data_IF_890594548550
#
_entry.id   IF_890594548550
#
_cell.length_a   1.000
_cell.length_b   1.000
_cell.length_c   1.000
_cell.angle_alpha   90.00
_cell.angle_beta   90.00
_cell.angle_gamma   90.00
#
_symmetry.space_group_name_H-M   'P 1'
#
loop_
_entity.id
_entity.type
_entity.pdbx_description
1 polymer ?
#
# COMPACT_ATOMS: atom_id res chain seq x y z
N UNK A 1 -19.71 -21.52 -28.44
CA UNK A 1 -17.34 -21.52 -28.15
C UNK A 1 -16.97 -20.24 -28.28
N UNK A 2 -16.69 -19.58 -29.25
CA UNK A 2 -16.09 -18.53 -29.93
C UNK A 2 -16.20 -17.32 -28.31
N UNK A 3 -17.65 -16.77 -28.19
CA UNK A 3 -17.68 -16.42 -26.82
C UNK A 3 -18.00 -16.53 -25.84
N UNK A 4 -17.51 -18.05 -25.14
CA UNK A 4 -16.90 -17.96 -24.23
C UNK A 4 -15.43 -18.12 -23.74
N UNK A 5 -14.49 -18.25 -24.92
CA UNK A 5 -13.16 -17.82 -24.88
C UNK A 5 -12.87 -16.26 -24.64
N UNK A 6 -13.77 -15.80 -25.33
CA UNK A 6 -13.99 -14.29 -25.39
C UNK A 6 -13.73 -13.81 -23.79
N UNK A 7 -14.91 -14.53 -23.63
CA UNK A 7 -15.44 -13.56 -21.56
C UNK A 7 -14.08 -14.47 -21.31
N UNK A 8 -14.05 -14.95 -21.14
CA UNK A 8 -12.62 -15.87 -20.25
C UNK A 8 -11.50 -15.04 -19.77
N UNK A 9 -10.84 -14.43 -21.37
CA UNK A 9 -10.08 -13.91 -21.91
C UNK A 9 -10.19 -12.29 -20.86
N UNK A 10 -11.58 -11.82 -21.38
CA UNK A 10 -11.71 -10.31 -20.37
C UNK A 10 -11.63 -10.84 -18.86
N UNK A 11 -12.10 -11.56 -18.13
CA UNK A 11 -12.46 -12.03 -16.97
C UNK A 11 -11.18 -12.03 -16.46
N UNK A 12 -9.63 -12.30 -17.02
CA UNK A 12 -8.36 -12.73 -16.86
C UNK A 12 -7.78 -10.96 -17.05
N UNK A 13 -8.14 -10.37 -18.23
CA UNK A 13 -7.80 -8.80 -18.31
C UNK A 13 -7.82 -8.43 -17.13
N UNK A 14 -9.47 -8.47 -16.32
CA UNK A 14 -9.88 -7.69 -15.69
C UNK A 14 -9.17 -7.89 -14.26
N UNK A 15 -8.87 -9.52 -13.98
CA UNK A 15 -8.14 -9.59 -12.72
C UNK A 15 -6.98 -9.06 -12.98
N UNK A 16 -6.06 -8.90 -14.20
CA UNK A 16 -4.53 -8.95 -15.14
C UNK A 16 -4.61 -7.08 -14.06
N UNK A 17 -5.97 -6.74 -14.44
CA UNK A 17 -5.73 -4.97 -13.82
C UNK A 17 -6.37 -4.65 -12.85
N UNK A 18 -6.66 -5.50 -11.64
CA UNK A 18 -6.73 -4.98 -10.49
C UNK A 18 -5.49 -5.58 -9.47
N UNK A 19 -4.32 -4.73 -10.24
CA UNK A 19 -3.23 -4.92 -8.74
C UNK A 19 -3.65 -4.14 -6.97
N UNK A 20 -3.25 -4.88 -6.65
CA UNK A 20 -3.47 -3.89 -5.00
C UNK A 20 -2.46 -2.70 -4.85
N UNK A 21 -3.19 -1.66 -4.11
CA UNK A 21 -2.72 -0.41 -3.69
C UNK A 21 -2.04 -0.31 -2.59
N UNK A 22 -0.69 -0.36 -1.82
CA UNK A 22 0.00 -0.92 -0.86
C UNK A 22 0.31 0.21 -0.68
N UNK A 23 0.10 0.70 0.74
CA UNK A 23 0.82 1.55 1.78
C UNK A 23 1.76 1.12 2.64
N UNK A 24 2.87 1.61 2.74
CA UNK A 24 3.88 1.21 3.67
C UNK A 24 4.11 1.84 4.66
N UNK A 25 3.72 1.86 6.16
CA UNK A 25 4.10 2.92 7.33
C UNK A 25 5.30 2.10 8.01
N UNK A 26 6.03 1.30 7.61
CA UNK A 26 7.22 0.42 8.39
C UNK A 26 8.30 0.89 7.17
N UNK A 27 9.47 1.20 7.39
CA UNK A 27 10.38 1.61 6.89
C UNK A 27 11.51 -0.11 6.50
N UNK A 28 11.72 -0.86 7.81
CA UNK A 28 11.63 -2.39 6.78
C UNK A 28 11.13 -3.36 6.30
N UNK A 29 9.37 -2.40 6.30
CA UNK A 29 8.39 -3.51 5.63
C UNK A 29 8.52 -3.04 3.73
N UNK A 30 9.12 -1.95 3.99
CA UNK A 30 9.23 -0.75 2.84
C UNK A 30 10.48 -1.34 1.79
N UNK A 31 11.77 -1.62 2.72
CA UNK A 31 13.11 -2.19 1.96
C UNK A 31 12.77 -3.82 1.67
N UNK A 32 12.05 -4.32 2.36
CA UNK A 32 11.19 -5.76 1.58
C UNK A 32 10.61 -5.56 0.52
N UNK A 33 9.72 -4.53 0.39
CA UNK A 33 9.11 -4.55 -0.80
C UNK A 33 9.94 -4.38 -1.92
N UNK A 34 10.51 -3.66 -1.82
CA UNK A 34 12.07 -3.16 -2.69
C UNK A 34 12.61 -4.61 -3.10
N UNK A 35 13.18 -5.01 -2.20
CA UNK A 35 13.80 -6.30 -2.31
C UNK A 35 12.86 -7.73 -3.59
N UNK A 36 11.95 -7.81 -3.10
CA UNK A 36 10.52 -8.35 -4.00
C UNK A 36 10.57 -8.06 -5.34
N UNK A 37 11.25 -7.00 -5.79
CA UNK A 37 10.95 -6.38 -6.92
C UNK A 37 9.52 -5.35 -7.48
N UNK A 38 8.90 -5.41 -5.69
CA UNK A 38 7.59 -4.62 -6.14
C UNK A 38 6.92 -3.00 -5.63
N UNK A 39 8.15 -2.81 -5.50
CA UNK A 39 7.99 -1.35 -5.84
C UNK A 39 7.21 -0.22 -6.05
N UNK A 40 6.69 -0.69 -7.55
CA UNK A 40 5.47 -0.05 -8.17
C UNK A 40 4.24 -0.25 -7.43
N UNK A 41 3.94 -1.36 -6.64
CA UNK A 41 2.39 -1.22 -5.98
C UNK A 41 2.67 -0.25 -4.44
N UNK A 42 3.48 -0.35 -4.34
CA UNK A 42 3.41 0.95 -3.06
C UNK A 42 3.06 2.81 -4.41
N UNK A 43 1.79 3.01 -3.15
CA UNK A 43 1.28 4.16 -3.91
C UNK A 43 1.59 5.45 -2.56
N UNK A 44 1.93 5.11 -1.72
CA UNK A 44 2.10 5.63 -0.17
C UNK A 44 3.09 5.12 0.40
N UNK A 45 3.59 6.18 1.26
CA UNK A 45 5.05 5.79 2.35
C UNK A 45 5.35 6.66 3.41
N UNK A 46 5.40 6.03 4.11
CA UNK A 46 5.44 6.62 5.89
C UNK A 46 7.42 6.93 5.39
N UNK A 47 7.61 8.56 5.94
CA UNK A 47 9.39 8.72 5.68
C UNK A 47 9.82 8.18 6.89
N UNK A 48 10.74 8.09 6.83
CA UNK A 48 12.04 7.71 8.53
C UNK A 48 13.44 7.80 7.64
N UNK A 49 14.19 9.12 7.76
CA UNK A 49 15.15 8.92 7.50
C UNK A 49 15.26 9.84 5.96
N UNK A 50 15.87 9.00 4.96
CA UNK A 50 16.50 8.84 3.60
C UNK A 50 15.94 8.07 2.97
N UNK A 51 15.29 8.51 1.49
CA UNK A 51 13.77 8.13 1.06
C UNK A 51 14.96 7.15 -0.05
N UNK A 52 14.70 6.10 -0.29
CA UNK A 52 15.31 4.94 -1.17
C UNK A 52 15.13 5.41 -2.79
N UNK A 53 16.18 5.76 -3.52
CA UNK A 53 15.68 5.66 -4.54
C UNK A 53 14.78 5.41 -5.72
N UNK A 54 14.66 4.06 -5.05
CA UNK A 54 13.44 3.42 -6.03
C UNK A 54 12.12 4.06 -5.76
N UNK A 55 11.63 4.79 -4.43
CA UNK A 55 10.61 5.37 -4.10
C UNK A 55 10.69 7.00 -4.21
N UNK A 56 11.43 7.45 -4.97
CA UNK A 56 11.62 8.84 -5.87
C UNK A 56 10.29 9.71 -5.62
N UNK A 57 9.71 8.86 -6.12
CA UNK A 57 8.26 9.55 -6.80
C UNK A 57 6.87 8.92 -6.25
N UNK A 58 7.08 8.37 -5.04
CA UNK A 58 5.76 7.55 -4.33
C UNK A 58 5.47 8.96 -3.91
N UNK A 59 4.05 9.05 -3.08
CA UNK A 59 4.11 9.92 -2.05
C UNK A 59 3.68 10.14 -1.03
N UNK A 60 4.05 10.77 -0.05
CA UNK A 60 4.78 10.33 1.50
C UNK A 60 3.59 10.64 1.96
N UNK A 61 3.30 9.88 3.10
CA UNK A 61 2.22 9.88 4.13
C UNK A 61 1.95 10.44 5.39
N UNK A 62 3.21 11.35 5.51
CA UNK A 62 3.44 11.98 6.55
C UNK A 62 5.30 11.52 7.04
N UNK A 63 5.63 11.26 8.52
CA UNK A 63 6.92 10.97 8.73
C UNK A 63 6.66 10.14 9.67
N UNK A 64 7.58 8.99 10.49
CA UNK A 64 7.81 8.53 11.10
C UNK A 64 6.64 9.29 13.02
N UNK A 65 5.94 8.95 13.55
CA UNK A 65 5.55 9.53 14.59
C UNK A 65 4.54 10.75 14.12
N UNK A 66 4.25 10.58 12.75
CA UNK A 66 2.83 12.02 12.75
C UNK A 66 2.71 11.77 11.16
N UNK A 67 1.83 10.55 11.38
CA UNK A 67 1.26 10.09 10.26
C UNK A 67 -0.06 11.13 9.72
N UNK A 68 0.33 11.13 8.44
CA UNK A 68 -1.11 11.96 7.63
C UNK A 68 -2.14 11.30 6.86
N UNK A 69 -3.31 10.98 7.66
CA UNK A 69 -4.29 10.15 7.75
C UNK A 69 -5.10 10.36 6.74
N UNK A 70 -5.38 11.64 6.61
CA UNK A 70 -6.28 12.21 5.46
C UNK A 70 -5.65 12.30 4.06
N UNK A 71 -3.98 12.05 3.93
CA UNK A 71 -3.32 12.00 2.94
C UNK A 71 -3.47 10.14 2.55
N UNK A 72 -2.98 9.16 3.95
CA UNK A 72 -3.58 8.13 3.18
C UNK A 72 -4.53 7.65 3.11
N UNK A 73 -5.70 8.37 3.09
CA UNK A 73 -6.96 7.71 2.79
C UNK A 73 -7.62 8.42 1.62
N UNK A 74 -6.46 9.29 0.93
CA UNK A 74 -7.09 9.70 -0.06
C UNK A 74 -5.90 9.06 -1.38
N UNK A 75 -5.58 8.16 -1.02
CA UNK A 75 -4.92 7.35 -1.90
C UNK A 75 -5.46 6.07 -2.07
N UNK A 76 -6.50 5.79 -1.43
CA UNK A 76 -7.30 4.41 -1.27
C UNK A 76 -6.71 2.93 -1.38
N UNK A 77 -5.94 2.87 -0.50
CA UNK A 77 -5.16 1.61 0.06
C UNK A 77 -6.24 0.65 -0.17
N UNK A 78 -5.51 -0.32 -0.71
CA UNK A 78 -5.92 -2.00 -0.11
C UNK A 78 -5.25 -2.69 0.52
N UNK A 79 -4.07 -2.34 1.13
CA UNK A 79 -3.55 -2.87 1.88
C UNK A 79 -2.34 -1.90 2.76
N UNK A 80 -2.12 -2.21 3.85
CA UNK A 80 -1.23 -1.08 4.57
C UNK A 80 -0.34 -2.04 5.44
N UNK A 81 0.74 -1.91 5.28
CA UNK A 81 1.87 -2.48 5.94
C UNK A 81 2.28 -1.83 6.96
N UNK A 82 2.37 -2.34 8.63
CA UNK A 82 2.20 -1.27 9.23
C UNK A 82 3.53 -2.55 10.58
N UNK A 83 4.29 -1.87 11.71
CA UNK A 83 4.18 -2.86 12.84
C UNK A 83 3.36 -2.06 13.61
N UNK A 84 3.43 -2.96 15.16
CA UNK A 84 2.90 -2.35 15.93
C UNK A 84 3.25 -0.89 16.42
N UNK A 85 4.33 -0.61 16.45
CA UNK A 85 4.62 0.85 16.57
C UNK A 85 5.00 1.73 15.85
N UNK A 86 4.30 1.97 14.66
CA UNK A 86 4.63 2.43 13.67
C UNK A 86 3.23 3.42 13.56
N UNK A 87 2.37 3.42 14.09
CA UNK A 87 1.16 3.60 14.66
C UNK A 87 0.57 3.97 15.67
N UNK A 88 0.08 5.24 16.60
CA UNK A 88 -0.46 4.83 17.83
C UNK A 88 -1.83 4.07 17.36
N UNK A 89 -2.19 3.38 19.03
CA UNK A 89 -3.42 2.26 18.79
C UNK A 89 -4.60 2.88 18.16
N UNK A 90 -4.91 4.18 18.65
CA UNK A 90 -5.94 4.63 18.53
C UNK A 90 -5.97 4.76 16.97
N UNK A 91 -5.15 5.41 16.03
CA UNK A 91 -5.17 5.18 14.61
C UNK A 91 -5.32 4.14 13.99
N UNK A 92 -4.63 2.60 14.45
CA UNK A 92 -4.32 1.35 14.04
C UNK A 92 -6.38 1.25 14.20
N UNK A 93 -6.64 1.51 15.31
CA UNK A 93 -8.01 1.30 15.15
C UNK A 93 -8.98 1.66 14.52
N UNK A 94 -9.14 3.08 14.18
CA UNK A 94 -9.94 3.64 13.12
C UNK A 94 -9.11 3.56 11.67
N UNK A 95 -7.93 2.78 11.42
CA UNK A 95 -7.67 2.18 9.86
C UNK A 95 -8.61 0.36 9.84
N UNK A 96 -8.79 0.08 10.99
CA UNK A 96 -9.75 -1.52 11.21
C UNK A 96 -10.91 -1.53 10.92
N UNK A 97 -10.84 -0.04 11.33
CA UNK A 97 -12.88 0.58 11.03
C UNK A 97 -13.20 0.83 9.96
N UNK A 98 -12.01 1.13 9.35
CA UNK A 98 -12.33 1.58 7.82
C UNK A 98 -12.67 0.70 6.79
N UNK A 99 -11.95 -0.70 7.05
CA UNK A 99 -12.26 -1.90 6.60
C UNK A 99 -10.88 -2.56 5.81
N UNK A 100 -9.80 -1.19 6.00
CA UNK A 100 -8.80 -1.61 5.36
C UNK A 100 -8.06 -2.81 6.03
N UNK A 101 -7.52 -3.57 4.95
CA UNK A 101 -6.62 -5.06 5.33
C UNK A 101 -5.08 -4.26 5.94
N UNK A 102 -4.84 -4.77 6.95
CA UNK A 102 -3.67 -4.52 7.84
C UNK A 102 -2.64 -5.50 7.28
N UNK A 103 -1.25 -5.20 7.81
CA UNK A 103 -0.59 -6.72 7.73
C UNK A 103 0.87 -6.10 8.52
N UNK A 104 1.05 -6.72 9.50
CA UNK A 104 2.20 -6.69 10.81
C UNK A 104 2.95 -7.43 11.21
#
# INVERSE_FOLDING_TARGET
>A
MRGVLLLVLLACAGALAAAPRVVSLAPSLTEIVIELQAADLLVGVLDAGERPAALAQVPSVGRYGQLDLERLLSLKPDLILLWPASVPPAQRAQLERLGIALYS
#
